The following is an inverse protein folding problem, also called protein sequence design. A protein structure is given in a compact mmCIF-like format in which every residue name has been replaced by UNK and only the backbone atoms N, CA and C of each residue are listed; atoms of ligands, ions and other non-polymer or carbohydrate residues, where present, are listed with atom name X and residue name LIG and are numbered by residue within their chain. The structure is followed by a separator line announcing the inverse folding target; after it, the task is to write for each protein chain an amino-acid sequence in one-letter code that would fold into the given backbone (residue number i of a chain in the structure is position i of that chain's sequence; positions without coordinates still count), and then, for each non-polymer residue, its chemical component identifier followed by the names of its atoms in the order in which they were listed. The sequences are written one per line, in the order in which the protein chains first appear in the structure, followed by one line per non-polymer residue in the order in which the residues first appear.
data_IF_661403546116
#
_entry.id   IF_661403546116
#
_cell.length_a   1.000
_cell.length_b   1.000
_cell.length_c   1.000
_cell.angle_alpha   90.00
_cell.angle_beta   90.00
_cell.angle_gamma   90.00
#
_symmetry.space_group_name_H-M   'P 1'
#
loop_
_entity.id
_entity.type
_entity.pdbx_description
1 polymer ?
#
# COMPACT_ATOMS: atom_id res chain seq x y z
N UNK A 1 9.17 21.22 -3.23
CA UNK A 1 8.94 22.93 -3.46
C UNK A 1 8.21 23.55 -2.35
N UNK A 2 9.52 24.37 -1.92
CA UNK A 2 8.85 25.35 -0.72
C UNK A 2 7.66 26.28 -1.21
N UNK A 3 6.05 26.00 -1.35
CA UNK A 3 4.91 26.94 -1.45
C UNK A 3 5.64 28.26 -0.67
N UNK A 4 5.81 29.03 -1.40
CA UNK A 4 5.51 30.67 -1.26
C UNK A 4 4.30 31.75 -0.54
N UNK A 5 3.70 31.12 0.21
CA UNK A 5 2.70 31.40 1.23
C UNK A 5 2.74 31.04 2.18
N UNK A 6 1.75 32.37 2.94
CA UNK A 6 2.22 32.46 4.60
C UNK A 6 1.28 30.47 5.03
N UNK A 7 1.57 30.53 6.05
CA UNK A 7 0.93 29.42 6.31
C UNK A 7 -0.80 29.73 7.37
N UNK A 8 -0.75 31.19 7.50
CA UNK A 8 -1.97 31.77 7.87
C UNK A 8 -3.39 30.92 7.11
N UNK A 9 -3.31 31.44 6.17
CA UNK A 9 -4.67 30.02 5.76
C UNK A 9 -4.99 28.72 6.34
N UNK A 10 -4.17 27.97 6.56
CA UNK A 10 -4.70 26.79 7.11
C UNK A 10 -5.01 26.77 8.72
N UNK A 11 -4.44 28.20 9.64
CA UNK A 11 -4.81 28.12 10.47
C UNK A 11 -6.35 29.34 11.18
N UNK A 12 -6.55 29.12 9.67
CA UNK A 12 -7.85 29.57 9.80
C UNK A 12 -9.40 28.88 9.31
N UNK A 13 -8.63 27.58 9.06
CA UNK A 13 -9.26 26.51 8.68
C UNK A 13 -9.67 25.19 9.55
N UNK A 14 -8.55 25.42 10.40
CA UNK A 14 -8.60 24.32 10.76
C UNK A 14 -7.73 24.85 12.68
N UNK A 15 -8.54 24.20 13.85
CA UNK A 15 -8.12 24.40 15.21
C UNK A 15 -7.16 23.98 15.62
N UNK A 16 -6.25 23.65 14.93
CA UNK A 16 -4.59 23.08 15.24
C UNK A 16 -4.23 22.05 14.34
N UNK A 17 -2.67 21.41 14.68
CA UNK A 17 -2.22 21.09 14.18
C UNK A 17 -2.28 19.15 13.52
N UNK A 18 -2.80 18.79 15.15
CA UNK A 18 -3.66 17.34 14.83
C UNK A 18 -5.03 17.31 13.99
N UNK A 19 -5.36 18.51 14.03
CA UNK A 19 -6.57 18.41 12.77
C UNK A 19 -6.10 18.64 11.45
N UNK A 20 -4.94 19.51 10.82
CA UNK A 20 -4.58 19.36 9.58
C UNK A 20 -3.87 17.92 9.68
N UNK A 21 -2.96 17.43 10.29
CA UNK A 21 -2.60 16.09 10.49
C UNK A 21 -3.70 15.05 10.04
N UNK A 22 -4.51 15.26 10.88
CA UNK A 22 -5.95 14.46 10.44
C UNK A 22 -6.24 14.19 8.90
N UNK A 23 -6.57 15.52 8.57
CA UNK A 23 -7.16 15.65 7.28
C UNK A 23 -6.09 15.36 6.36
N UNK A 24 -5.09 15.74 6.10
CA UNK A 24 -3.79 15.31 5.52
C UNK A 24 -3.85 13.56 5.67
N UNK A 25 -3.91 12.81 6.44
CA UNK A 25 -3.61 11.36 6.85
C UNK A 25 -5.19 11.08 5.90
N UNK A 26 -6.30 11.50 6.22
CA UNK A 26 -7.48 11.10 5.50
C UNK A 26 -7.23 11.05 4.09
N UNK A 27 -6.99 12.25 3.56
CA UNK A 27 -6.71 12.38 2.35
C UNK A 27 -5.38 11.63 1.13
N UNK A 28 -4.53 10.83 2.37
CA UNK A 28 -3.65 10.41 2.34
C UNK A 28 -4.07 8.76 1.97
N UNK A 29 -5.29 8.41 2.75
CA UNK A 29 -5.78 7.27 2.39
C UNK A 29 -6.68 6.99 1.61
N UNK A 30 -7.76 8.00 0.90
CA UNK A 30 -8.65 7.94 0.35
C UNK A 30 -7.37 8.11 -1.44
N UNK A 31 -6.47 8.46 -1.41
CA UNK A 31 -5.33 8.37 -2.66
C UNK A 31 -5.11 7.08 -2.48
N UNK A 32 -4.51 6.43 -1.93
CA UNK A 32 -4.12 4.95 -1.55
C UNK A 32 -4.84 4.07 -1.85
N UNK A 33 -6.48 4.14 -1.26
CA UNK A 33 -7.70 3.25 -1.88
C UNK A 33 -7.58 3.85 -3.17
N UNK A 34 -7.53 4.16 -3.87
CA UNK A 34 -7.92 5.00 -5.46
C UNK A 34 -6.86 4.14 -6.43
N UNK A 35 -5.30 4.33 -5.47
CA UNK A 35 -4.13 3.14 -6.27
C UNK A 35 -4.89 2.08 -5.99
N UNK A 36 -4.73 1.35 -5.01
CA UNK A 36 -5.41 -0.33 -4.94
C UNK A 36 -6.70 -0.97 -5.56
N UNK A 37 -7.32 0.38 -6.12
CA UNK A 37 -8.04 -0.33 -7.00
C UNK A 37 -8.04 -0.18 -8.37
N UNK A 38 -6.99 0.39 -9.12
CA UNK A 38 -6.84 0.83 -10.29
C UNK A 38 -6.41 -0.49 -11.00
N UNK A 39 -7.48 -0.40 -11.69
CA UNK A 39 -6.84 -1.59 -12.74
C UNK A 39 -5.47 -1.56 -13.89
N UNK A 40 -4.80 -2.76 -13.73
CA UNK A 40 -3.43 -2.78 -14.43
C UNK A 40 -3.84 -3.74 -15.29
N UNK A 41 -3.36 -3.50 -17.13
CA UNK A 41 -3.51 -3.83 -18.43
C UNK A 41 -2.72 -5.59 -18.09
N UNK A 42 -3.47 -6.39 -18.55
CA UNK A 42 -2.65 -8.04 -18.79
C UNK A 42 -2.21 -8.84 -17.46
N UNK A 43 -2.97 -8.30 -16.09
CA UNK A 43 -2.64 -8.71 -14.79
C UNK A 43 -3.75 -9.02 -14.20
N UNK A 44 -3.94 -10.53 -13.18
CA UNK A 44 -4.93 -10.09 -12.16
C UNK A 44 -5.61 -8.96 -11.66
N UNK A 45 -6.37 -9.01 -10.99
CA UNK A 45 -7.17 -8.21 -9.91
C UNK A 45 -5.69 -8.38 -8.26
N UNK A 46 -5.53 -9.20 -8.55
CA UNK A 46 -4.65 -9.69 -7.15
C UNK A 46 -2.83 -8.94 -7.40
N UNK A 47 -2.68 -9.68 -8.44
CA UNK A 47 -1.56 -8.48 -8.80
C UNK A 47 -1.43 -7.34 -8.90
N UNK A 48 -2.32 -6.41 -9.57
CA UNK A 48 -2.38 -5.46 -10.13
C UNK A 48 -2.13 -4.38 -8.47
N UNK A 49 -3.21 -5.43 -7.49
CA UNK A 49 -2.74 -4.51 -5.92
C UNK A 49 -0.92 -4.35 -5.84
N UNK A 50 -0.80 -5.27 -5.66
CA UNK A 50 0.75 -5.36 -5.16
C UNK A 50 1.38 -4.61 -6.13
N UNK A 51 1.52 -4.27 -7.58
CA UNK A 51 1.91 -3.67 -8.53
C UNK A 51 1.78 -2.06 -7.88
N UNK A 52 0.24 -1.65 -7.91
CA UNK A 52 -0.29 -0.78 -7.40
C UNK A 52 0.42 0.33 -5.75
N UNK A 53 0.60 -0.99 -5.37
CA UNK A 53 0.95 -0.70 -3.68
C UNK A 53 2.35 -0.20 -3.67
N UNK A 54 3.20 -0.56 -4.36
CA UNK A 54 4.86 -0.11 -4.76
C UNK A 54 4.47 0.81 -5.64
N UNK A 55 3.71 1.10 -6.53
CA UNK A 55 3.21 2.48 -7.29
C UNK A 55 3.44 3.92 -6.54
N UNK A 56 2.51 3.48 -5.30
CA UNK A 56 1.89 4.52 -4.39
C UNK A 56 3.19 4.84 -3.72
N UNK A 57 3.89 4.30 -3.44
CA UNK A 57 5.44 4.41 -2.79
C UNK A 57 6.20 5.30 -3.24
N UNK A 58 6.43 4.94 -5.03
CA UNK A 58 7.56 5.70 -5.79
C UNK A 58 6.34 6.75 -6.14
N UNK A 59 5.36 7.04 -6.71
CA UNK A 59 5.02 8.02 -6.56
C UNK A 59 4.67 9.32 -5.71
N UNK A 60 3.58 8.77 -4.62
CA UNK A 60 3.23 9.27 -3.56
C UNK A 60 3.81 9.33 -2.50
N UNK A 61 5.57 9.33 -2.58
CA UNK A 61 6.38 9.01 -1.36
C UNK A 61 6.15 9.46 0.32
N UNK A 62 5.70 10.76 -0.18
CA UNK A 62 5.26 11.09 1.66
C UNK A 62 4.09 10.79 1.93
N UNK A 63 2.84 10.55 1.17
CA UNK A 63 2.09 9.92 1.69
C UNK A 63 2.11 8.69 2.42
N UNK A 64 3.03 7.56 1.37
CA UNK A 64 3.44 6.39 1.91
C UNK A 64 4.21 6.71 3.17
N UNK A 65 4.97 7.23 3.67
CA UNK A 65 5.71 7.61 4.94
C UNK A 65 5.10 7.83 6.06
N UNK A 66 3.77 8.97 5.55
CA UNK A 66 3.03 9.13 6.99
C UNK A 66 2.00 8.30 6.93
N UNK A 67 1.74 7.26 6.43
CA UNK A 67 0.60 5.90 6.30
C UNK A 67 1.20 5.08 7.00
N UNK A 68 2.61 4.32 6.28
CA UNK A 68 2.76 3.54 7.01
C UNK A 68 4.75 3.27 7.51
N UNK A 69 5.15 4.20 7.77
CA UNK A 69 6.80 4.67 8.42
C UNK A 69 6.59 5.93 9.01
N UNK A 70 5.23 6.10 9.82
CA UNK A 70 5.57 7.61 10.70
C UNK A 70 5.12 6.45 12.45
N UNK A 71 5.83 6.24 13.21
CA UNK A 71 5.46 6.32 14.67
C UNK A 71 4.19 6.63 15.06
N UNK A 72 3.72 7.62 14.62
CA UNK A 72 2.12 8.39 15.19
C UNK A 72 0.88 7.83 15.16
N UNK A 73 0.87 6.46 14.22
CA UNK A 73 -0.38 6.02 14.08
C UNK A 73 -0.59 5.43 15.95
N UNK A 74 0.03 4.70 16.63
CA UNK A 74 0.48 3.63 17.95
C UNK A 74 -1.02 2.86 17.76
N UNK A 75 -0.85 1.90 16.07
CA UNK A 75 -1.59 1.36 15.81
C UNK A 75 -0.52 0.03 15.21
N UNK A 76 -0.66 -1.22 15.22
CA UNK A 76 0.02 -2.15 14.46
C UNK A 76 -0.51 -1.87 13.19
N UNK A 77 0.80 -1.60 12.57
CA UNK A 77 0.33 -2.03 11.15
C UNK A 77 -0.23 -2.89 10.17
N UNK A 78 0.10 -3.79 11.18
CA UNK A 78 -0.08 -5.35 10.49
C UNK A 78 -1.53 -5.74 10.73
N UNK A 79 -2.36 -5.00 11.32
CA UNK A 79 -3.83 -5.50 11.99
C UNK A 79 -4.44 -4.57 11.65
N UNK A 80 -4.04 -3.10 11.16
CA UNK A 80 -4.94 -1.94 11.09
C UNK A 80 -5.45 -1.59 9.58
N UNK A 81 -5.35 -2.51 8.51
CA UNK A 81 -5.17 -2.41 7.02
C UNK A 81 -7.06 -2.17 6.61
N UNK A 82 -7.33 -1.20 6.44
CA UNK A 82 -8.53 -0.76 5.93
C UNK A 82 -8.86 -1.38 4.44
N UNK A 83 -7.63 -1.93 3.80
CA UNK A 83 -7.62 -2.13 2.17
C UNK A 83 -7.86 -4.19 2.82
N UNK A 84 -8.02 -4.76 3.86
CA UNK A 84 -6.90 -5.52 4.37
C UNK A 84 -8.81 -6.86 3.58
N UNK A 85 -10.15 -6.71 3.57
CA UNK A 85 -11.13 -7.01 3.40
C UNK A 85 -11.49 -6.93 2.02
N UNK A 86 -10.74 -6.29 0.98
CA UNK A 86 -10.71 -6.12 -0.25
C UNK A 86 -10.09 -7.21 -0.49
N UNK A 87 -8.68 -7.27 -0.36
CA UNK A 87 -7.49 -7.74 -1.32
C UNK A 87 -7.86 -9.25 -0.82
N UNK A 88 -8.83 -9.54 0.47
CA UNK A 88 -8.92 -10.91 0.80
C UNK A 88 -10.10 -11.33 -0.04
N UNK A 89 -11.15 -10.38 -0.60
CA UNK A 89 -12.17 -10.66 -1.55
C UNK A 89 -11.60 -11.07 -2.81
N UNK A 90 -11.20 -10.55 -3.00
CA UNK A 90 -9.99 -10.42 -4.91
C UNK A 90 -9.41 -11.94 -4.68
N UNK A 91 -8.77 -12.43 -3.76
CA UNK A 91 -8.11 -13.95 -3.06
C UNK A 91 -9.06 -14.35 -3.45
N UNK A 92 -9.94 -14.76 -2.86
CA UNK A 92 -11.20 -15.55 -2.83
C UNK A 92 -11.52 -15.47 -4.05
N UNK A 93 -11.90 -14.70 -5.25
CA UNK A 93 -12.89 -14.46 -6.48
C UNK A 93 -11.30 -15.42 -7.30
N UNK A 94 -10.22 -15.02 -7.25
CA UNK A 94 -9.10 -15.45 -8.37
C UNK A 94 -8.82 -16.88 -8.02
N UNK A 95 -8.44 -17.33 -7.20
CA UNK A 95 -8.05 -18.52 -6.25
C UNK A 95 -8.66 -19.30 -5.40
N UNK A 96 -9.68 -19.39 -5.16
CA UNK A 96 -11.18 -19.50 -4.38
C UNK A 96 -10.49 -19.58 -3.06
N UNK A 97 -9.33 -18.87 -2.60
CA UNK A 97 -8.84 -19.64 -1.31
C UNK A 97 -9.08 -18.66 -0.27
N UNK A 98 -9.58 -19.15 1.08
CA UNK A 98 -10.00 -18.82 2.30
C UNK A 98 -9.61 -18.53 3.27
N UNK A 99 -10.31 -18.37 4.31
CA UNK A 99 -10.14 -18.45 6.03
C UNK A 99 -8.45 -17.96 6.26
N UNK A 100 -7.58 -18.92 7.37
CA UNK A 100 -6.30 -18.50 7.42
C UNK A 100 -5.40 -18.50 6.16
N UNK A 101 -5.48 -19.75 5.55
CA UNK A 101 -4.46 -19.63 4.37
C UNK A 101 -4.71 -18.05 3.58
N UNK A 102 -6.17 -17.49 3.10
CA UNK A 102 -6.10 -16.22 2.70
C UNK A 102 -5.25 -14.99 3.34
N UNK A 103 -5.44 -15.01 4.72
CA UNK A 103 -4.79 -13.83 5.38
C UNK A 103 -3.29 -14.26 5.75
N UNK A 104 -2.58 -15.73 5.34
CA UNK A 104 -1.46 -16.07 5.37
C UNK A 104 -0.68 -15.49 4.00
N UNK A 105 -1.22 -15.70 3.04
CA UNK A 105 -1.13 -15.54 1.84
C UNK A 105 -1.08 -13.64 1.87
N UNK A 106 -2.18 -12.54 2.33
CA UNK A 106 -2.18 -11.77 2.16
C UNK A 106 -1.05 -11.20 2.75
N UNK A 107 -0.86 -11.72 4.54
CA UNK A 107 0.53 -10.92 5.19
C UNK A 107 2.14 -11.27 4.66
N UNK A 108 2.33 -12.48 4.11
CA UNK A 108 3.41 -12.62 3.16
C UNK A 108 3.61 -11.57 1.96
N UNK A 109 2.28 -11.57 1.17
CA UNK A 109 2.51 -10.74 -0.30
C UNK A 109 2.83 -9.41 0.40
N UNK A 110 1.75 -8.85 1.39
CA UNK A 110 1.90 -7.85 2.09
C UNK A 110 3.26 -7.28 2.42
N UNK A 111 3.86 -7.99 3.31
CA UNK A 111 5.37 -7.91 3.96
C UNK A 111 6.41 -7.93 2.55
N UNK A 112 6.47 -8.59 1.44
CA UNK A 112 7.05 -8.56 0.43
C UNK A 112 7.19 -7.15 -0.15
N UNK A 113 5.88 -6.56 -0.93
CA UNK A 113 5.41 -5.49 -1.21
C UNK A 113 5.88 -4.45 -0.46
N UNK A 114 5.96 -4.42 1.03
CA UNK A 114 5.89 -3.36 1.67
C UNK A 114 7.95 -3.30 1.88
N UNK A 115 8.05 -4.49 1.82
CA UNK A 115 9.86 -3.84 1.65
C UNK A 115 10.37 -3.67 0.54
N UNK A 116 9.85 -4.12 -0.89
CA UNK A 116 10.27 -3.34 -1.95
C UNK A 116 9.57 -1.62 -2.22
N UNK A 117 8.55 -1.37 -1.20
CA UNK A 117 8.03 -0.28 -1.39
C UNK A 117 8.70 1.03 -0.88
N UNK A 118 9.15 0.20 0.96
CA UNK A 118 10.07 0.98 1.68
C UNK A 118 11.09 1.45 0.91
N UNK A 119 12.13 0.44 0.13
CA UNK A 119 13.34 0.55 -0.33
C UNK A 119 12.98 1.94 -1.81
N UNK A 120 11.95 2.05 -2.49
CA UNK A 120 12.00 2.49 -3.29
C UNK A 120 11.68 4.37 -2.31
N UNK A 121 10.89 4.12 -1.33
CA UNK A 121 10.57 5.38 -0.44
C UNK A 121 11.66 6.04 -0.17
N UNK A 122 12.69 5.52 0.39
CA UNK A 122 14.17 5.59 1.07
C UNK A 122 14.84 5.96 0.23
N UNK A 123 14.48 5.77 -0.81
CA UNK A 123 15.82 5.66 -1.62
C UNK A 123 17.17 4.77 -2.19
N UNK A 124 16.75 3.79 -0.92
CA UNK A 124 17.84 2.79 -1.03
C UNK A 124 17.50 2.04 -1.66
N UNK A 125 16.94 2.00 -2.50
CA UNK A 125 16.96 0.79 -4.09
C UNK A 125 15.94 1.55 -5.11
N UNK A 126 16.38 0.74 -6.47
CA UNK A 126 15.99 1.29 -7.24
C UNK A 126 15.59 -0.07 -8.15
N UNK A 127 14.09 -0.02 -8.67
CA UNK A 127 13.39 -1.40 -9.18
C UNK A 127 13.16 -1.21 -10.80
N UNK A 128 13.48 -1.49 -11.59
CA UNK A 128 12.50 -1.50 -13.28
C UNK A 128 11.23 -1.89 -12.78
N UNK A 129 10.18 -1.45 -13.63
CA UNK A 129 9.03 -2.16 -13.23
C UNK A 129 8.85 -3.35 -14.05
N UNK A 130 9.64 -3.85 -14.39
CA UNK A 130 9.87 -5.57 -15.13
C UNK A 130 10.19 -6.06 -13.81
N UNK A 131 11.04 -5.72 -13.30
CA UNK A 131 12.00 -6.47 -12.17
C UNK A 131 10.71 -6.53 -10.65
N UNK A 132 9.94 -5.63 -10.34
CA UNK A 132 9.25 -5.57 -9.55
C UNK A 132 7.69 -6.69 -9.63
N UNK A 133 7.35 -6.62 -11.07
CA UNK A 133 6.86 -7.44 -11.99
C UNK A 133 7.21 -8.82 -11.87
N UNK A 134 7.70 -9.39 -12.30
CA UNK A 134 8.88 -10.51 -11.79
C UNK A 134 9.21 -11.16 -10.60
N UNK A 135 9.47 -10.18 -9.68
CA UNK A 135 9.39 -10.83 -8.24
C UNK A 135 8.43 -10.88 -7.36
N UNK A 136 7.55 -10.08 -7.68
CA UNK A 136 6.06 -10.07 -6.97
C UNK A 136 5.32 -11.75 -7.76
N UNK A 137 5.25 -11.73 -8.83
CA UNK A 137 4.76 -12.85 -9.74
C UNK A 137 5.27 -14.35 -9.53
N UNK A 138 6.79 -14.24 -8.69
CA UNK A 138 7.66 -15.48 -8.18
C UNK A 138 6.85 -15.66 -6.80
N UNK A 139 7.29 -14.72 -6.32
CA UNK A 139 6.55 -15.22 -4.70
C UNK A 139 5.14 -15.32 -4.79
N UNK A 140 4.09 -14.51 -5.16
CA UNK A 140 2.94 -15.28 -5.50
C UNK A 140 2.41 -16.41 -6.00
N UNK A 141 3.55 -16.94 -6.90
CA UNK A 141 3.08 -18.29 -7.50
C UNK A 141 3.68 -19.14 -6.32
N UNK A 142 4.77 -18.95 -5.84
CA UNK A 142 5.27 -19.82 -4.92
C UNK A 142 4.27 -20.28 -3.13
N UNK A 143 3.48 -19.17 -2.91
CA UNK A 143 2.67 -19.10 -1.98
C UNK A 143 0.94 -19.95 -2.28
N UNK A 144 0.95 -19.77 -3.67
CA UNK A 144 -0.16 -20.56 -3.72
C UNK A 144 -0.02 -21.75 -3.99
N UNK A 145 1.26 -22.01 -4.52
CA UNK A 145 1.61 -23.75 -5.24
C UNK A 145 1.87 -24.13 -3.68
N UNK A 146 2.06 -23.21 -2.46
CA UNK A 146 2.62 -24.09 -1.34
C UNK A 146 1.12 -24.36 -0.66
N UNK A 147 -0.18 -23.56 -1.13
CA UNK A 147 -1.26 -24.03 -0.67
C UNK A 147 -1.96 -25.15 -0.98
N UNK A 148 -1.66 -26.09 -1.68
CA UNK A 148 -2.10 -26.98 -2.42
C UNK A 148 -1.35 -28.38 -2.22
N UNK A 149 -0.37 -27.93 -1.61
CA UNK A 149 0.24 -29.54 -0.98
C UNK A 149 -0.16 -29.87 0.66
#
# INVERSE_FOLDING_TARGET
AQLHCSTQPIFWLFEGMEEVRSAVTAKALEKFDEYLRTQVADVSAYKAIGLNYIRFAAEETEFFKLLFMSQSSGKDILTSHTEQAYVLKVLEQEENIKGTRAQDIYEEMWLFSHGIATMIATGTATFTPERIREMLTAVYRGLIKSSQE
#
